data_IF_057811850116
#
_entry.id   IF_057811850116
#
_cell.length_a   1.000
_cell.length_b   1.000
_cell.length_c   1.000
_cell.angle_alpha   90.00
_cell.angle_beta   90.00
_cell.angle_gamma   90.00
#
_symmetry.space_group_name_H-M   'P 1'
#
loop_
_entity.id
_entity.type
_entity.pdbx_description
1 polymer ?
#
# COMPACT_ATOMS: atom_id res chain seq x y z
N UNK A 1 -22.20 -33.51 -5.82
CA UNK A 1 -23.04 -32.69 -5.47
C UNK A 1 -22.02 -31.97 -3.92
N UNK A 2 -21.92 -30.51 -3.96
CA UNK A 2 -21.50 -29.95 -3.30
C UNK A 2 -21.53 -30.08 -1.87
N UNK A 3 -20.75 -30.60 -0.93
CA UNK A 3 -21.03 -30.84 0.43
C UNK A 3 -20.36 -29.60 0.67
N UNK A 4 -21.31 -28.83 0.63
CA UNK A 4 -20.60 -26.91 1.34
C UNK A 4 -20.99 -26.89 3.04
N UNK A 5 -19.83 -27.26 3.33
CA UNK A 5 -19.46 -27.09 5.11
C UNK A 5 -19.18 -25.78 5.45
N UNK A 6 -19.61 -25.04 6.19
CA UNK A 6 -19.59 -23.51 6.29
C UNK A 6 -18.48 -23.94 6.91
N UNK A 7 -18.84 -24.55 7.77
CA UNK A 7 -17.85 -24.41 9.38
C UNK A 7 -16.28 -25.24 8.71
N UNK A 8 -16.33 -25.46 7.70
CA UNK A 8 -14.76 -26.35 7.51
C UNK A 8 -13.98 -25.33 5.68
N UNK A 9 -15.02 -24.16 6.04
CA UNK A 9 -14.56 -23.10 4.85
C UNK A 9 -13.38 -22.39 5.71
N UNK A 10 -13.46 -22.02 6.60
CA UNK A 10 -12.42 -20.97 7.33
C UNK A 10 -11.35 -21.98 7.57
N UNK A 11 -10.63 -20.96 6.64
CA UNK A 11 -8.31 -21.28 7.44
C UNK A 11 -8.12 -20.82 8.54
N UNK A 12 -8.01 -21.41 9.18
CA UNK A 12 -7.43 -21.20 10.84
C UNK A 12 -6.51 -21.37 10.96
N UNK A 13 -5.59 -20.62 11.60
CA UNK A 13 -4.59 -20.59 11.74
C UNK A 13 -4.03 -21.73 12.94
N UNK A 14 -3.37 -22.60 12.99
CA UNK A 14 -2.38 -23.17 14.73
C UNK A 14 -2.13 -22.45 15.90
N UNK A 15 -1.63 -21.38 15.22
CA UNK A 15 -1.38 -20.31 16.26
C UNK A 15 -1.74 -18.55 16.00
N UNK A 16 -1.73 -17.78 17.07
CA UNK A 16 -2.04 -16.84 17.13
C UNK A 16 -1.07 -16.12 15.91
N UNK A 17 -2.07 -15.59 15.36
CA UNK A 17 -1.11 -14.12 14.02
C UNK A 17 -1.79 -12.70 14.31
N UNK A 18 -1.17 -11.54 14.30
CA UNK A 18 -1.69 -10.76 14.07
C UNK A 18 -0.73 -9.58 13.47
N UNK A 19 -1.13 -8.30 14.05
CA UNK A 19 0.08 -7.07 12.96
C UNK A 19 1.34 -6.81 14.12
N UNK A 20 2.40 -6.92 14.00
CA UNK A 20 3.54 -6.95 14.35
C UNK A 20 4.24 -5.44 14.47
N UNK A 21 3.67 -4.80 13.51
CA UNK A 21 4.14 -3.18 12.92
C UNK A 21 3.62 -2.75 11.89
N UNK A 22 3.92 -1.75 11.74
CA UNK A 22 2.79 -0.59 10.68
C UNK A 22 3.88 0.49 10.11
N UNK A 23 4.00 1.04 9.10
CA UNK A 23 4.39 1.91 8.51
C UNK A 23 3.79 2.38 7.32
N UNK A 24 4.07 3.93 7.25
CA UNK A 24 3.15 4.40 5.99
C UNK A 24 4.94 5.55 5.27
N UNK A 25 4.43 6.27 4.09
CA UNK A 25 5.51 7.30 3.73
C UNK A 25 4.15 7.96 2.56
N UNK A 26 4.16 9.22 2.82
CA UNK A 26 2.85 10.22 2.25
C UNK A 26 4.34 11.23 1.75
N UNK A 27 3.65 11.27 0.21
CA UNK A 27 4.81 12.27 -0.46
C UNK A 27 4.42 13.42 0.31
N UNK A 28 5.07 14.38 -0.51
CA UNK A 28 5.42 16.19 0.14
C UNK A 28 4.51 16.94 -0.38
N UNK A 29 4.43 16.62 -1.92
CA UNK A 29 3.75 17.53 -2.54
C UNK A 29 2.15 17.59 -2.28
N UNK A 30 1.05 18.23 -2.60
CA UNK A 30 -0.02 18.12 -2.21
C UNK A 30 -0.89 19.02 -3.70
N UNK A 31 -1.90 18.27 -4.14
CA UNK A 31 -2.75 18.42 -5.11
C UNK A 31 -4.04 19.11 -4.92
N UNK A 32 -4.67 20.01 -4.23
CA UNK A 32 -5.83 20.36 -3.73
C UNK A 32 -6.95 19.77 -4.72
N UNK A 33 -8.01 19.45 -4.16
CA UNK A 33 -8.72 18.64 -4.87
C UNK A 33 -9.80 19.94 -5.38
N UNK A 34 -9.77 21.00 -5.12
CA UNK A 34 -10.59 22.19 -5.70
C UNK A 34 -9.96 22.03 -7.44
N UNK A 35 -8.59 21.69 -7.34
CA UNK A 35 -8.04 21.93 -8.73
C UNK A 35 -8.20 20.93 -9.65
N UNK A 36 -8.40 19.38 -9.24
CA UNK A 36 -9.03 18.46 -9.89
C UNK A 36 -10.68 18.79 -10.53
N UNK A 37 -11.30 19.86 -9.41
CA UNK A 37 -12.35 19.34 -9.88
C UNK A 37 -12.78 20.50 -10.90
N UNK A 38 -12.24 21.70 -10.98
CA UNK A 38 -11.80 22.79 -12.21
C UNK A 38 -11.67 21.96 -13.35
N UNK A 39 -10.99 21.52 -13.32
CA UNK A 39 -10.02 20.39 -14.68
C UNK A 39 -11.08 19.50 -15.48
N UNK A 40 -11.89 18.69 -14.66
CA UNK A 40 -12.78 17.93 -14.76
C UNK A 40 -14.24 18.02 -14.76
N UNK A 41 -14.73 18.85 -13.47
CA UNK A 41 -16.18 19.41 -14.08
C UNK A 41 -16.83 20.56 -13.88
N UNK A 42 -15.72 21.32 -14.35
CA UNK A 42 -15.71 23.10 -14.38
C UNK A 42 -15.57 23.70 -13.02
N UNK A 43 -15.32 23.35 -12.22
CA UNK A 43 -15.40 23.51 -10.31
C UNK A 43 -16.65 23.02 -10.14
N UNK A 44 -17.82 22.14 -10.57
CA UNK A 44 -18.93 21.65 -10.24
C UNK A 44 -18.84 20.72 -9.35
N UNK A 45 -19.19 20.55 -8.01
CA UNK A 45 -19.71 18.92 -7.56
C UNK A 45 -17.95 19.13 -6.18
N UNK A 46 -18.42 18.77 -5.09
CA UNK A 46 -17.22 18.63 -4.08
C UNK A 46 -16.93 16.94 -4.27
N UNK A 47 -15.52 17.27 -3.52
CA UNK A 47 -14.94 15.41 -2.89
C UNK A 47 -14.71 15.82 -1.90
N UNK A 48 -14.95 14.60 -1.50
CA UNK A 48 -14.83 14.33 0.68
C UNK A 48 -13.32 14.59 1.21
N UNK A 49 -12.34 14.92 -0.05
CA UNK A 49 -11.23 15.22 0.94
C UNK A 49 -10.79 16.97 0.22
N UNK A 50 -9.94 17.29 1.43
CA UNK A 50 -9.36 18.38 0.80
C UNK A 50 -8.39 18.37 -0.45
N UNK A 51 -7.55 17.74 -0.12
CA UNK A 51 -6.27 17.43 -1.09
C UNK A 51 -5.54 16.00 -0.92
N UNK A 52 -4.29 15.92 -2.28
CA UNK A 52 -4.46 14.61 -2.50
C UNK A 52 -2.79 14.45 -2.38
N UNK A 53 -2.26 13.49 -1.88
CA UNK A 53 -0.48 13.64 -2.13
C UNK A 53 -0.06 13.00 -3.09
N UNK A 54 1.27 14.22 -3.86
CA UNK A 54 1.53 14.18 -5.21
C UNK A 54 3.34 12.93 -5.17
N UNK A 55 3.54 12.32 -5.47
CA UNK A 55 4.98 12.20 -5.56
C UNK A 55 5.57 12.83 -6.47
N UNK A 56 6.85 12.94 -6.02
CA UNK A 56 7.99 13.81 -6.75
C UNK A 56 8.53 13.22 -7.87
N UNK A 57 9.24 13.67 -9.18
CA UNK A 57 9.54 12.91 -9.78
C UNK A 57 10.73 11.78 -9.98
N UNK A 58 11.24 11.97 -8.96
CA UNK A 58 12.12 11.09 -8.12
C UNK A 58 11.41 9.76 -7.36
N UNK A 59 10.26 9.62 -7.05
CA UNK A 59 9.61 9.07 -6.37
C UNK A 59 8.76 8.31 -7.24
N UNK A 60 8.62 6.70 -6.89
CA UNK A 60 7.67 5.66 -7.14
C UNK A 60 7.35 4.61 -6.46
N UNK A 61 6.16 3.74 -6.59
CA UNK A 61 5.86 2.90 -5.84
C UNK A 61 6.62 1.95 -5.07
N UNK A 62 8.10 1.32 -5.69
CA UNK A 62 9.02 1.17 -5.14
C UNK A 62 10.60 1.81 -4.18
N UNK A 63 10.19 3.01 -4.60
CA UNK A 63 11.06 4.19 -3.52
C UNK A 63 9.96 4.40 -1.63
N UNK A 64 8.59 4.42 -2.20
CA UNK A 64 7.50 4.50 -1.49
C UNK A 64 7.32 3.38 -0.14
N UNK A 65 7.76 2.44 -0.76
CA UNK A 65 7.13 0.85 -0.77
C UNK A 65 8.42 0.62 0.29
N UNK A 66 9.70 0.80 0.09
CA UNK A 66 10.89 0.69 0.92
C UNK A 66 10.90 1.82 1.85
N UNK A 67 10.93 2.58 1.90
CA UNK A 67 10.10 4.03 2.82
C UNK A 67 9.11 3.24 4.15
N UNK A 68 8.27 3.05 3.43
CA UNK A 68 7.74 2.22 4.26
C UNK A 68 7.17 1.14 4.97
N UNK A 69 8.38 0.33 4.46
CA UNK A 69 8.56 -1.08 4.56
C UNK A 69 9.67 -0.59 5.47
N UNK A 70 10.68 0.04 5.75
CA UNK A 70 11.78 0.50 6.63
C UNK A 70 11.33 1.12 7.83
N UNK A 71 9.98 2.03 8.04
CA UNK A 71 9.52 2.19 8.67
C UNK A 71 8.46 1.27 9.57
N UNK A 72 7.85 0.58 8.75
CA UNK A 72 7.44 -0.37 9.77
C UNK A 72 8.03 -1.66 10.54
N UNK A 73 9.49 -1.96 9.90
CA UNK A 73 10.69 -2.68 10.39
C UNK A 73 11.01 -2.09 12.11
N UNK A 74 11.35 -0.61 11.64
CA UNK A 74 11.99 0.05 12.81
C UNK A 74 10.58 0.21 14.20
N UNK A 75 9.38 -0.28 13.61
CA UNK A 75 8.46 0.15 14.91
C UNK A 75 8.43 -1.51 15.58
N UNK A 76 8.64 -2.25 14.57
CA UNK A 76 8.21 -3.91 14.84
C UNK A 76 9.56 -4.40 15.80
N UNK A 77 10.15 -3.70 15.64
CA UNK A 77 12.02 -4.16 15.95
C UNK A 77 12.14 -5.81 15.48
N UNK A 78 12.11 -5.66 14.60
CA UNK A 78 12.42 -7.34 13.79
C UNK A 78 13.25 -7.17 13.07
N UNK A 79 14.22 -8.36 13.14
CA UNK A 79 15.08 -8.74 11.73
C UNK A 79 14.37 -8.94 10.29
N UNK A 80 15.06 -8.28 9.62
CA UNK A 80 14.79 -8.64 8.16
C UNK A 80 14.80 -9.84 7.61
N UNK A 81 15.75 -10.54 8.40
CA UNK A 81 15.64 -11.82 8.09
C UNK A 81 14.41 -12.84 8.52
N UNK A 82 13.79 -11.96 9.24
CA UNK A 82 12.57 -12.92 9.88
C UNK A 82 11.47 -12.61 8.88
N UNK A 83 11.62 -11.80 7.81
CA UNK A 83 10.59 -11.66 6.54
C UNK A 83 10.51 -12.67 5.43
N UNK A 84 9.41 -13.52 5.62
CA UNK A 84 9.57 -14.66 4.95
C UNK A 84 9.06 -14.51 3.51
N UNK A 85 8.05 -13.10 3.27
CA UNK A 85 6.98 -12.91 2.00
C UNK A 85 7.20 -11.31 1.97
N UNK A 86 6.95 -10.75 0.66
CA UNK A 86 6.77 -9.66 0.73
C UNK A 86 5.50 -9.40 -0.68
N UNK A 87 4.50 -8.38 -0.38
CA UNK A 87 3.84 -8.34 -1.39
C UNK A 87 3.69 -6.89 -1.76
N UNK A 88 3.39 -6.79 -2.92
CA UNK A 88 3.30 -4.87 -3.08
C UNK A 88 1.61 -5.03 -4.02
N UNK A 89 0.87 -4.39 -3.24
CA UNK A 89 -0.07 -4.07 -4.70
C UNK A 89 -0.40 -2.34 -4.49
N UNK A 90 -0.47 -2.56 -6.08
CA UNK A 90 -0.24 -0.79 -6.99
C UNK A 90 -1.05 -0.73 -8.46
N UNK A 91 -1.77 0.16 -8.54
CA UNK A 91 -2.16 0.06 -10.23
C UNK A 91 -0.93 1.15 -10.83
N UNK A 92 0.40 1.51 -10.20
CA UNK A 92 1.09 2.22 -10.71
C UNK A 92 2.71 1.64 -10.66
N UNK A 93 2.72 -0.02 -10.87
CA UNK A 93 3.92 -0.63 -10.89
C UNK A 93 4.80 -0.16 -11.92
N UNK A 94 6.07 0.24 -11.96
CA UNK A 94 7.23 0.75 -12.95
C UNK A 94 7.17 0.16 -13.59
N UNK A 95 7.06 -1.33 -13.53
CA UNK A 95 7.66 -2.23 -14.23
C UNK A 95 6.52 -3.76 -14.85
N UNK A 96 6.06 -3.47 -16.24
CA UNK A 96 5.01 -4.42 -16.34
C UNK A 96 4.93 -5.99 -16.11
N UNK A 97 6.21 -6.14 -16.09
CA UNK A 97 6.56 -8.30 -15.69
C UNK A 97 7.05 -8.19 -14.52
N UNK A 98 8.06 -7.14 -14.05
CA UNK A 98 9.00 -7.55 -13.10
C UNK A 98 8.22 -7.22 -11.97
N UNK A 99 8.02 -7.62 -10.73
CA UNK A 99 6.72 -7.78 -9.49
C UNK A 99 7.50 -7.26 -8.85
N UNK A 100 7.21 -5.68 -8.50
CA UNK A 100 7.35 -4.88 -7.64
C UNK A 100 8.41 -5.17 -6.22
N UNK A 101 7.06 -6.59 -5.92
CA UNK A 101 8.03 -7.10 -4.68
C UNK A 101 9.50 -7.49 -4.67
N UNK A 102 9.51 -8.08 -5.71
CA UNK A 102 10.76 -8.52 -5.72
C UNK A 102 12.47 -7.45 -5.73
N UNK A 103 12.25 -5.91 -6.36
CA UNK A 103 12.56 -5.04 -6.15
C UNK A 103 12.85 -4.38 -4.87
N UNK A 104 11.59 -4.96 -4.18
CA UNK A 104 11.67 -3.96 -2.22
C UNK A 104 11.64 -5.03 -1.49
N UNK A 105 12.23 -6.10 -1.59
CA UNK A 105 12.81 -7.32 -1.08
C UNK A 105 14.28 -7.41 -0.62
#
# INVERSE_FOLDING_TARGET
MNDYNPEAGLMKTDKEVGIVGYGAYVPRYRLPAAEVSRMWTGGKGGVPIKEKSVPGLDEDVVSMSIEAARNAMARAQIDPRDIRAVWVGSESHPYAVKPTSTIVA
#
